data_IF_266900772171
#
_entry.id   IF_266900772171
#
_cell.length_a   1.000
_cell.length_b   1.000
_cell.length_c   1.000
_cell.angle_alpha   90.00
_cell.angle_beta   90.00
_cell.angle_gamma   90.00
#
_symmetry.space_group_name_H-M   'P 1'
#
loop_
_entity.id
_entity.type
_entity.pdbx_description
1 polymer ?
#
# COMPACT_ATOMS: atom_id res chain seq x y z
N UNK A 1 -8.82 5.88 18.30
CA UNK A 1 -8.59 5.13 16.72
C UNK A 1 -8.91 6.31 15.57
N UNK A 2 -9.80 7.28 15.73
CA UNK A 2 -9.44 8.40 14.34
C UNK A 2 -8.00 9.02 14.61
N UNK A 3 -7.60 9.06 15.61
CA UNK A 3 -6.39 10.00 15.74
C UNK A 3 -5.02 8.88 15.60
N UNK A 4 -5.23 7.84 15.54
CA UNK A 4 -3.98 6.71 15.25
C UNK A 4 -4.30 6.56 13.28
N UNK A 5 -5.44 6.41 12.70
CA UNK A 5 -5.53 6.59 11.48
C UNK A 5 -5.31 8.04 10.67
N UNK A 6 -5.27 9.17 10.98
CA UNK A 6 -4.95 10.45 11.00
C UNK A 6 -3.16 10.35 10.80
N UNK A 7 -2.52 9.92 12.45
CA UNK A 7 -1.05 9.86 12.72
C UNK A 7 -0.77 8.87 11.19
N UNK A 8 -0.78 8.21 11.04
CA UNK A 8 -0.69 7.02 10.19
C UNK A 8 -0.22 7.61 8.73
N UNK A 9 -1.52 8.38 8.28
CA UNK A 9 -1.82 9.61 7.19
C UNK A 9 -0.43 10.36 7.37
N UNK A 10 -0.67 10.84 8.37
CA UNK A 10 0.32 12.00 8.43
C UNK A 10 1.70 11.66 8.33
N UNK A 11 2.08 10.31 9.01
CA UNK A 11 3.59 9.93 8.70
C UNK A 11 4.02 9.36 7.41
N UNK A 12 2.72 8.70 6.43
CA UNK A 12 3.17 7.85 5.29
C UNK A 12 3.65 9.36 4.56
N UNK A 13 2.39 10.74 4.48
CA UNK A 13 2.64 11.70 3.81
C UNK A 13 4.21 12.92 4.22
N UNK A 14 4.33 12.56 5.45
CA UNK A 14 5.65 13.58 5.47
C UNK A 14 7.25 12.38 5.24
N UNK A 15 7.05 11.44 5.86
CA UNK A 15 8.62 10.30 5.37
C UNK A 15 8.34 9.51 4.27
N UNK A 16 7.06 9.61 3.07
CA UNK A 16 6.85 8.72 1.78
C UNK A 16 6.24 9.63 1.46
N UNK A 17 7.04 11.08 0.47
CA UNK A 17 6.21 12.35 -0.22
C UNK A 17 5.81 11.49 -1.61
N UNK A 18 6.52 10.58 -1.91
CA UNK A 18 6.98 9.74 -3.17
C UNK A 18 5.30 9.09 -3.32
N UNK A 19 4.60 8.53 -2.15
CA UNK A 19 3.78 7.78 -2.57
C UNK A 19 2.40 8.42 -3.22
N UNK A 20 2.67 10.06 -2.52
CA UNK A 20 1.17 10.84 -3.23
C UNK A 20 1.71 11.18 -4.51
N UNK A 21 2.32 11.01 -5.44
CA UNK A 21 2.30 11.03 -6.60
C UNK A 21 2.00 9.21 -7.18
N UNK A 22 1.70 8.88 -6.58
CA UNK A 22 1.72 7.23 -7.18
C UNK A 22 0.23 6.66 -6.72
N UNK A 23 -0.26 7.36 -5.48
CA UNK A 23 -1.28 6.51 -4.89
C UNK A 23 -2.46 7.75 -5.31
N UNK A 24 -3.65 7.65 -5.15
CA UNK A 24 -4.75 8.38 -5.05
C UNK A 24 -5.40 8.56 -4.13
N UNK A 25 -5.59 7.18 -3.32
CA UNK A 25 -6.21 7.46 -2.43
C UNK A 25 -5.58 5.94 -1.50
N UNK A 26 -5.78 5.83 0.15
CA UNK A 26 -5.28 4.97 1.01
C UNK A 26 -6.79 4.54 1.64
N UNK A 27 -6.85 3.68 2.05
CA UNK A 27 -8.02 3.49 2.38
C UNK A 27 -7.92 2.45 4.13
N UNK A 28 -8.10 2.98 4.94
CA UNK A 28 -7.84 2.29 6.36
C UNK A 28 -9.20 1.44 7.37
N UNK A 29 -8.89 0.75 7.79
CA UNK A 29 -9.72 0.08 8.79
C UNK A 29 -10.00 1.29 9.69
N UNK A 30 -11.15 1.31 10.26
CA UNK A 30 -11.62 1.91 11.01
C UNK A 30 -11.29 1.72 12.19
N UNK A 31 -10.81 0.21 12.68
CA UNK A 31 -10.26 -0.52 13.73
C UNK A 31 -8.89 -1.32 13.32
N UNK A 32 -7.82 -1.56 14.30
CA UNK A 32 -6.75 -2.52 13.87
C UNK A 32 -7.12 -3.74 13.66
N UNK A 33 -6.89 -4.79 12.83
CA UNK A 33 -7.05 -5.77 12.58
C UNK A 33 -6.66 -6.99 13.78
N UNK A 34 -7.43 -8.10 14.19
CA UNK A 34 -7.02 -8.87 14.59
C UNK A 34 -5.45 -9.51 14.48
N UNK A 35 -5.10 -8.77 13.34
CA UNK A 35 -3.66 -9.58 13.11
C UNK A 35 -2.43 -8.64 12.65
N UNK A 36 -3.25 -7.16 13.31
CA UNK A 36 -2.42 -6.14 13.49
C UNK A 36 -2.68 -5.23 11.94
N UNK A 37 -3.34 -5.87 11.04
CA UNK A 37 -3.72 -4.65 9.86
C UNK A 37 -3.94 -3.60 10.38
N UNK A 38 -3.98 -2.72 9.46
CA UNK A 38 -4.76 -1.29 9.40
C UNK A 38 -5.12 -0.69 8.16
N UNK A 39 -3.97 -0.74 6.93
CA UNK A 39 -4.09 -0.18 5.92
C UNK A 39 -5.42 -1.74 5.27
N UNK A 40 -6.61 -1.16 4.89
CA UNK A 40 -7.23 -1.78 3.94
C UNK A 40 -7.40 -2.33 2.28
N UNK A 41 -6.38 -0.65 1.82
CA UNK A 41 -6.40 -0.70 0.63
C UNK A 41 -5.85 0.19 0.10
N UNK A 42 -5.24 0.18 -1.18
CA UNK A 42 -4.57 1.48 -2.03
C UNK A 42 -5.24 1.80 -2.99
N UNK A 43 -5.20 3.09 -3.59
CA UNK A 43 -5.28 3.33 -5.18
C UNK A 43 -4.78 4.44 -5.93
N UNK A 44 -4.63 3.89 -7.42
CA UNK A 44 -3.85 4.50 -7.91
C UNK A 44 -3.96 5.70 -8.71
N UNK A 45 -3.01 6.64 -9.39
CA UNK A 45 -3.31 7.37 -9.90
C UNK A 45 -3.47 6.98 -11.21
N UNK A 46 -2.85 5.95 -11.95
CA UNK A 46 -2.62 5.30 -13.53
C UNK A 46 -2.55 3.29 -12.88
N UNK A 47 -3.19 2.84 -13.99
CA UNK A 47 -2.87 1.48 -13.94
C UNK A 47 -1.67 1.11 -13.66
N UNK A 48 -1.52 0.08 -12.59
CA UNK A 48 -0.24 -0.63 -12.20
C UNK A 48 -0.63 -1.96 -13.03
N UNK A 49 0.57 -2.24 -13.20
CA UNK A 49 0.35 -4.44 -14.02
C UNK A 49 0.71 -5.16 -12.44
N UNK A 50 -0.26 -5.53 -12.65
CA UNK A 50 0.16 -6.72 -11.19
C UNK A 50 -0.45 -7.78 -11.28
N UNK A 51 -0.43 -9.39 -10.93
CA UNK A 51 -1.07 -10.48 -10.96
C UNK A 51 -1.30 -10.85 -12.43
N UNK A 52 -0.35 -10.40 -13.48
CA UNK A 52 -0.54 -10.44 -15.24
C UNK A 52 -2.08 -9.57 -15.31
N UNK A 53 -2.11 -8.72 -14.55
CA UNK A 53 -3.65 -7.79 -15.38
C UNK A 53 -2.95 -6.28 -14.96
N UNK A 54 -3.80 -5.14 -15.80
CA UNK A 54 -3.36 -4.03 -15.12
C UNK A 54 -4.85 -3.45 -14.11
N UNK A 55 -4.74 -2.61 -13.14
CA UNK A 55 -5.37 -2.92 -11.91
C UNK A 55 -5.14 -1.54 -11.50
N UNK A 56 -6.26 -0.53 -11.07
CA UNK A 56 -6.16 0.72 -10.33
C UNK A 56 -6.31 0.39 -8.91
N UNK A 57 -6.23 -0.62 -8.32
CA UNK A 57 -6.44 -0.18 -6.55
C UNK A 57 -5.94 -2.21 -6.55
N UNK A 58 -5.61 -1.97 -5.49
CA UNK A 58 -5.30 -3.39 -4.66
C UNK A 58 -6.22 -2.97 -3.23
N UNK A 59 -6.98 -4.07 -3.05
CA UNK A 59 -8.05 -4.16 -1.74
C UNK A 59 -7.50 -5.62 -1.04
N UNK A 60 -7.18 -5.26 0.56
CA UNK A 60 -7.24 -6.49 1.27
C UNK A 60 -8.36 -7.02 1.46
N UNK A 61 -8.87 -7.75 0.47
CA UNK A 61 -10.15 -8.75 1.00
C UNK A 61 -9.53 -9.95 1.14
N UNK A 62 -9.68 -10.32 3.01
CA UNK A 62 -9.11 -11.81 3.30
C UNK A 62 -9.24 -12.98 2.49
N UNK A 63 -9.33 -13.04 1.54
CA UNK A 63 -8.72 -14.21 0.20
C UNK A 63 -7.51 -13.70 0.00
N UNK A 64 -6.79 -14.43 1.00
CA UNK A 64 -5.21 -14.42 0.93
C UNK A 64 -4.88 -14.37 -0.81
N UNK A 65 -3.93 -13.61 -1.07
CA UNK A 65 -3.04 -14.21 -2.74
C UNK A 65 -1.61 -14.45 -1.68
N UNK A 66 -1.25 -15.46 -2.52
CA UNK A 66 0.00 -15.77 -1.52
C UNK A 66 1.09 -15.27 -2.57
N UNK A 67 1.40 -14.02 -2.05
CA UNK A 67 2.74 -12.62 -2.56
C UNK A 67 3.98 -13.06 -1.85
N UNK A 68 4.86 -13.28 -3.26
CA UNK A 68 6.04 -13.29 -3.05
C UNK A 68 7.03 -12.36 -3.28
N UNK A 69 7.55 -11.53 -2.32
CA UNK A 69 8.78 -10.42 -2.61
C UNK A 69 10.00 -10.71 -3.20
N UNK A 70 10.23 -10.40 -4.32
CA UNK A 70 11.44 -10.60 -4.90
C UNK A 70 12.31 -9.27 -5.03
N UNK A 71 13.27 -9.57 -4.02
CA UNK A 71 14.17 -7.90 -3.90
C UNK A 71 15.14 -8.25 -5.08
N UNK A 72 15.02 -7.29 -6.41
CA UNK A 72 15.51 -6.83 -7.17
C UNK A 72 16.72 -5.58 -6.69
N UNK A 73 18.36 -6.23 -6.90
CA UNK A 73 19.44 -5.83 -6.61
C UNK A 73 20.03 -5.30 -7.88
N UNK A 74 20.18 -3.55 -7.99
CA UNK A 74 21.54 -3.28 -8.89
C UNK A 74 22.33 -3.42 -8.67
N UNK A 75 23.69 -4.71 -9.66
CA UNK A 75 24.85 -5.47 -9.53
C UNK A 75 25.52 -4.07 -10.20
N UNK A 76 26.01 -3.51 -8.82
CA UNK A 76 26.73 -2.54 -9.68
C UNK A 76 28.65 -3.17 -9.76
N UNK A 77 28.69 -3.42 -10.71
CA UNK A 77 30.71 -3.82 -11.34
C UNK A 77 30.90 -2.33 -11.46
N UNK A 78 32.10 -2.85 -10.57
CA UNK A 78 33.73 -1.78 -10.70
C UNK A 78 34.44 -1.80 -11.79
#
# INVERSE_FOLDING_TARGET
MKKTAEMLYIHMSIFYPELSNVLSDVFIYEEEQKDGRILRGLRFKFPIYMNGRNVLGVDWDNESTDETVCLLNKRTTN
#
